data_IF_754587477895
#
_entry.id   IF_754587477895
#
_cell.length_a   1.000
_cell.length_b   1.000
_cell.length_c   1.000
_cell.angle_alpha   90.00
_cell.angle_beta   90.00
_cell.angle_gamma   90.00
#
_symmetry.space_group_name_H-M   'P 1'
#
loop_
_entity.id
_entity.type
_entity.pdbx_description
1 polymer ?
#
# COMPACT_ATOMS: atom_id res chain seq x y z
N UNK A 1 -22.97 3.30 -8.35
CA UNK A 1 -22.46 3.80 -7.66
C UNK A 1 -22.56 5.43 -7.21
N UNK A 2 -23.56 5.93 -7.59
CA UNK A 2 -24.25 7.35 -7.59
C UNK A 2 -24.50 7.84 -6.12
N UNK A 3 -25.33 6.97 -5.45
CA UNK A 3 -24.97 7.72 -4.31
C UNK A 3 -24.03 7.43 -2.95
N UNK A 4 -22.87 6.51 -3.40
CA UNK A 4 -21.83 7.17 -2.62
C UNK A 4 -20.89 8.07 -3.29
N UNK A 5 -20.94 8.56 -4.12
CA UNK A 5 -20.65 9.73 -5.68
C UNK A 5 -21.23 11.13 -4.44
N UNK A 6 -22.36 10.83 -4.18
CA UNK A 6 -22.77 11.93 -3.84
C UNK A 6 -22.62 12.32 -2.58
N UNK A 7 -22.23 11.06 -1.59
CA UNK A 7 -22.05 11.42 -0.13
C UNK A 7 -20.58 12.04 -0.47
N UNK A 8 -19.50 11.71 -1.52
CA UNK A 8 -18.54 11.96 -1.20
C UNK A 8 -18.40 13.06 -1.86
N UNK A 9 -19.00 13.90 -2.81
CA UNK A 9 -19.20 15.25 -3.29
C UNK A 9 -19.47 15.81 -1.71
N UNK A 10 -20.78 15.53 -1.19
CA UNK A 10 -21.29 16.37 -0.20
C UNK A 10 -20.17 16.66 0.97
N UNK A 11 -19.03 15.27 1.16
CA UNK A 11 -17.79 15.62 2.20
C UNK A 11 -17.05 16.69 1.80
N UNK A 12 -16.88 16.51 0.48
CA UNK A 12 -15.88 17.59 -0.12
C UNK A 12 -16.02 18.58 -0.08
N UNK A 13 -17.26 19.26 -0.44
CA UNK A 13 -18.03 20.48 -0.58
C UNK A 13 -17.79 20.47 0.93
N UNK A 14 -18.17 20.15 1.89
CA UNK A 14 -18.24 20.76 3.26
C UNK A 14 -17.11 21.00 4.03
N UNK A 15 -16.19 19.90 3.58
CA UNK A 15 -14.67 20.08 4.14
C UNK A 15 -13.89 21.32 3.45
N UNK A 16 -13.96 21.55 2.06
CA UNK A 16 -13.23 22.50 1.45
C UNK A 16 -12.81 23.55 2.40
N UNK A 17 -11.57 23.58 1.46
CA UNK A 17 -10.38 24.58 2.39
C UNK A 17 -10.12 24.28 3.64
N UNK A 18 -10.30 22.83 4.44
CA UNK A 18 -10.39 22.48 5.37
C UNK A 18 -9.35 20.96 5.26
N UNK A 19 -10.08 20.13 3.96
CA UNK A 19 -9.51 18.69 3.75
C UNK A 19 -9.03 18.77 2.58
N UNK A 20 -7.91 18.41 2.43
CA UNK A 20 -7.46 18.26 0.99
C UNK A 20 -6.91 16.70 0.69
N UNK A 21 -7.19 15.79 1.41
CA UNK A 21 -6.88 14.43 0.95
C UNK A 21 -7.94 13.74 0.97
N UNK A 22 -8.52 12.63 -0.07
CA UNK A 22 -9.65 12.07 0.43
C UNK A 22 -9.06 10.42 0.02
N UNK A 23 -9.24 9.40 0.16
CA UNK A 23 -8.89 7.85 0.39
C UNK A 23 -10.28 7.07 0.14
N UNK A 24 -10.77 6.88 -0.91
CA UNK A 24 -11.73 6.00 -2.03
C UNK A 24 -11.91 4.73 -1.59
N UNK A 25 -12.30 4.40 -0.16
CA UNK A 25 -12.42 3.22 0.04
C UNK A 25 -11.29 2.94 1.37
N UNK A 26 -11.26 1.52 1.94
CA UNK A 26 -10.53 0.75 2.29
C UNK A 26 -10.27 -0.79 1.65
N UNK A 27 -9.15 -1.11 1.60
CA UNK A 27 -9.04 -2.69 0.91
C UNK A 27 -10.33 -3.29 0.56
N UNK A 28 -10.55 -2.57 -0.90
CA UNK A 28 -11.56 -3.57 -1.47
C UNK A 28 -10.86 -4.60 -2.23
N UNK A 29 -9.90 -4.89 -2.05
CA UNK A 29 -9.73 -6.91 -2.26
C UNK A 29 -9.90 -7.40 -1.80
N UNK A 30 -10.36 -6.96 -0.07
CA UNK A 30 -10.84 -7.94 0.42
C UNK A 30 -12.72 -8.08 1.08
N UNK A 31 -12.95 -9.22 0.88
CA UNK A 31 -14.83 -9.24 1.19
C UNK A 31 -15.20 -8.57 2.55
N UNK A 32 -14.26 -9.01 3.18
CA UNK A 32 -14.75 -8.24 4.73
C UNK A 32 -14.65 -6.78 4.93
N UNK A 33 -14.16 -5.93 3.73
CA UNK A 33 -14.09 -4.34 3.12
C UNK A 33 -14.85 -3.88 2.20
N UNK A 34 -15.62 -5.38 1.12
CA UNK A 34 -15.74 -4.77 -0.03
C UNK A 34 -17.42 -5.46 0.00
N UNK A 35 -18.25 -5.50 1.22
CA UNK A 35 -19.35 -5.61 1.67
C UNK A 35 -19.50 -7.12 1.47
N UNK A 36 -19.67 -7.73 3.04
CA UNK A 36 -19.92 -9.00 3.32
C UNK A 36 -20.80 -10.02 2.45
N UNK A 37 -20.74 -10.81 1.74
CA UNK A 37 -20.90 -11.75 0.91
C UNK A 37 -21.28 -11.40 -0.44
N UNK A 38 -20.38 -10.85 -1.10
CA UNK A 38 -19.98 -10.99 -2.46
C UNK A 38 -18.44 -11.00 -2.58
N UNK A 39 -18.53 -11.19 -4.15
CA UNK A 39 -16.93 -11.62 -4.48
C UNK A 39 -16.46 -10.00 -4.92
N UNK A 40 -15.15 -9.96 -4.36
CA UNK A 40 -14.15 -8.59 -4.18
C UNK A 40 -14.37 -8.40 -6.34
N UNK A 41 -14.40 -7.13 -6.28
CA UNK A 41 -14.53 -6.89 -7.96
C UNK A 41 -13.65 -5.73 -8.53
N UNK A 42 -12.08 -5.78 -9.16
CA UNK A 42 -11.42 -4.52 -9.84
C UNK A 42 -12.49 -4.02 -10.53
N UNK A 43 -12.91 -3.68 -11.37
CA UNK A 43 -14.27 -2.67 -12.59
C UNK A 43 -14.93 -2.03 -11.86
N UNK A 44 -15.27 -2.77 -10.80
CA UNK A 44 -16.37 -2.38 -9.46
C UNK A 44 -16.00 -1.24 -8.73
N UNK A 45 -14.87 -1.54 -8.62
CA UNK A 45 -14.34 -0.65 -7.61
C UNK A 45 -13.98 0.43 -8.35
N UNK A 46 -13.08 0.36 -9.44
CA UNK A 46 -12.47 1.52 -10.84
C UNK A 46 -14.32 1.84 -10.63
N UNK A 47 -15.21 1.39 -11.28
CA UNK A 47 -16.82 2.74 -11.42
C UNK A 47 -16.64 3.64 -10.05
N UNK A 48 -16.74 2.75 -9.23
CA UNK A 48 -17.20 3.29 -7.90
C UNK A 48 -15.94 4.86 -7.44
N UNK A 49 -14.88 4.25 -7.52
CA UNK A 49 -13.49 5.16 -7.85
C UNK A 49 -13.43 6.75 -8.69
N UNK A 50 -13.74 5.78 -9.78
CA UNK A 50 -14.07 6.99 -10.73
C UNK A 50 -15.50 7.86 -10.86
N UNK A 51 -16.58 7.54 -10.12
CA UNK A 51 -17.88 8.42 -9.66
C UNK A 51 -17.69 9.21 -9.01
N UNK A 52 -16.67 8.71 -7.72
CA UNK A 52 -16.31 9.81 -6.53
C UNK A 52 -14.98 10.75 -7.08
N UNK A 53 -14.11 10.39 -7.66
CA UNK A 53 -13.34 11.08 -8.47
C UNK A 53 -13.43 12.51 -8.97
N UNK A 54 -14.49 12.30 -10.01
CA UNK A 54 -15.52 13.43 -10.95
C UNK A 54 -15.92 14.28 -9.92
N UNK A 55 -17.12 13.71 -8.70
CA UNK A 55 -18.03 14.22 -8.11
C UNK A 55 -16.89 15.57 -7.02
N UNK A 56 -15.85 14.74 -6.48
CA UNK A 56 -15.16 15.04 -5.38
C UNK A 56 -14.53 16.64 -6.45
N UNK A 57 -13.78 16.48 -7.38
CA UNK A 57 -13.28 17.32 -8.55
C UNK A 57 -13.93 18.02 -9.27
N UNK A 58 -15.29 18.53 -8.95
CA UNK A 58 -16.46 19.17 -9.50
C UNK A 58 -16.55 20.40 -8.51
N UNK A 59 -16.72 19.84 -6.99
CA UNK A 59 -16.77 20.79 -5.79
C UNK A 59 -15.30 21.46 -5.94
N UNK A 60 -14.58 20.51 -5.63
CA UNK A 60 -13.16 21.09 -4.70
C UNK A 60 -12.03 20.66 -6.01
N UNK A 61 -11.40 21.50 -7.21
CA UNK A 61 -10.25 20.94 -7.95
C UNK A 61 -9.43 20.85 -7.35
N UNK A 62 -8.85 21.36 -6.05
CA UNK A 62 -8.08 21.09 -5.10
C UNK A 62 -7.37 19.91 -4.45
N UNK A 63 -8.80 19.15 -4.69
CA UNK A 63 -8.94 17.72 -3.83
C UNK A 63 -7.60 16.86 -4.20
N UNK A 64 -7.28 16.22 -3.62
CA UNK A 64 -6.49 14.76 -3.91
C UNK A 64 -6.59 13.65 -3.50
N UNK A 65 -7.31 13.33 -4.88
CA UNK A 65 -7.78 11.81 -4.28
C UNK A 65 -6.92 10.78 -4.57
N UNK A 66 -6.95 9.72 -3.37
CA UNK A 66 -6.09 8.52 -3.39
C UNK A 66 -7.30 7.53 -3.62
N UNK A 67 -6.80 6.58 -4.49
CA UNK A 67 -7.27 4.92 -4.61
C UNK A 67 -7.39 4.41 -3.17
N UNK A 68 -7.86 3.60 -2.83
CA UNK A 68 -8.01 2.32 -1.56
C UNK A 68 -6.88 1.61 -1.72
N UNK A 69 -6.16 1.84 0.01
CA UNK A 69 -5.28 0.66 -0.14
C UNK A 69 -5.53 -0.46 -0.11
N UNK A 70 -5.32 -1.92 -0.85
CA UNK A 70 -5.22 -2.56 -1.27
C UNK A 70 -4.68 -3.47 -0.07
N UNK A 71 -5.32 -4.52 0.56
CA UNK A 71 -5.14 -5.11 1.26
C UNK A 71 -4.10 -6.30 0.65
N UNK A 72 -2.81 -6.40 1.69
CA UNK A 72 -1.44 -7.11 0.73
C UNK A 72 -1.73 -8.11 1.09
N UNK A 73 -2.02 -9.45 0.00
CA UNK A 73 -2.52 -10.66 0.17
C UNK A 73 -2.27 -11.19 -1.42
N UNK A 74 -1.94 -12.80 -1.03
CA UNK A 74 -1.22 -13.70 -2.33
C UNK A 74 -2.76 -14.23 -2.68
N UNK A 75 -3.98 -14.19 -1.92
CA UNK A 75 -4.83 -14.83 -2.12
C UNK A 75 -5.51 -14.47 -3.48
N UNK A 76 -6.42 -15.69 -4.07
CA UNK A 76 -6.62 -15.80 -5.44
C UNK A 76 -7.91 -16.52 -5.20
N UNK A 77 -9.45 -16.35 -4.69
CA UNK A 77 -10.49 -16.23 -4.71
C UNK A 77 -11.60 -15.42 -4.65
N UNK A 78 -12.83 -15.74 -4.74
CA UNK A 78 -13.92 -14.79 -5.02
C UNK A 78 -13.84 -13.93 -3.43
N UNK A 79 -13.57 -13.77 -2.34
CA UNK A 79 -13.33 -13.26 -1.19
C UNK A 79 -12.27 -12.31 -1.04
N UNK A 80 -11.31 -12.68 -1.83
CA UNK A 80 -10.14 -11.90 -1.61
C UNK A 80 -8.92 -12.46 -2.67
N UNK A 81 -8.88 -11.31 -3.48
CA UNK A 81 -7.75 -11.46 -4.74
C UNK A 81 -6.31 -10.63 -4.21
N UNK A 82 -5.71 -11.15 -4.73
CA UNK A 82 -3.85 -10.65 -4.63
C UNK A 82 -4.21 -9.11 -5.59
N UNK A 83 -3.21 -8.35 -4.47
CA UNK A 83 -3.39 -6.78 -4.68
C UNK A 83 -2.63 -6.52 -6.11
N UNK A 84 -1.47 -6.92 -6.68
CA UNK A 84 -0.65 -6.61 -7.69
C UNK A 84 -1.91 -7.35 -8.72
N UNK A 85 -2.66 -8.28 -8.88
CA UNK A 85 -3.86 -8.73 -10.25
C UNK A 85 -4.69 -7.49 -9.53
N UNK A 86 -5.38 -7.20 -8.71
CA UNK A 86 -6.58 -6.46 -8.49
C UNK A 86 -5.82 -4.83 -9.31
N UNK A 87 -4.79 -4.39 -8.62
CA UNK A 87 -4.29 -3.26 -9.36
C UNK A 87 -3.96 -3.06 -11.01
N UNK A 88 -3.73 -4.11 -11.40
CA UNK A 88 -3.41 -4.74 -12.89
C UNK A 88 -5.15 -4.41 -13.79
N UNK A 89 -5.93 -5.08 -12.88
CA UNK A 89 -7.51 -5.07 -13.12
C UNK A 89 -8.39 -3.56 -13.42
N UNK A 90 -7.65 -2.88 -12.19
CA UNK A 90 -8.39 -1.36 -12.36
C UNK A 90 -7.57 -0.92 -13.24
N UNK A 91 -6.57 -1.06 -13.47
CA UNK A 91 -5.64 -0.21 -14.71
C UNK A 91 -6.51 -0.47 -16.15
N UNK A 92 -6.51 -1.58 -16.27
CA UNK A 92 -7.19 -2.36 -17.62
C UNK A 92 -8.88 -1.44 -17.71
N UNK A 93 -9.44 -1.25 -16.68
CA UNK A 93 -10.84 -1.03 -16.50
C UNK A 93 -10.68 0.54 -16.43
N UNK A 94 -10.09 1.67 -16.17
CA UNK A 94 -9.39 2.99 -16.02
C UNK A 94 -9.12 3.66 -15.73
N UNK A 95 -9.00 2.90 -14.00
CA UNK A 95 -8.57 3.80 -13.03
C UNK A 95 -7.48 4.96 -13.18
N UNK A 96 -6.65 4.60 -13.78
CA UNK A 96 -5.67 5.91 -14.01
C UNK A 96 -5.94 6.70 -14.03
N UNK A 97 -7.03 7.13 -14.49
CA UNK A 97 -7.56 8.71 -14.66
C UNK A 97 -8.35 9.25 -13.50
N UNK A 98 -8.54 8.30 -12.54
CA UNK A 98 -9.54 8.27 -11.61
C UNK A 98 -8.88 8.24 -10.05
N UNK A 99 -7.57 8.75 -9.72
CA UNK A 99 -6.70 9.34 -8.95
C UNK A 99 -5.40 9.91 -8.92
N UNK A 100 -5.24 10.52 -7.89
CA UNK A 100 -4.18 11.01 -7.93
C UNK A 100 -3.28 10.50 -7.34
N UNK A 101 -3.18 9.79 -6.62
CA UNK A 101 -2.25 8.99 -5.30
C UNK A 101 -2.60 7.58 -5.07
N UNK A 102 -1.60 6.52 -5.19
CA UNK A 102 -2.08 5.48 -5.09
C UNK A 102 -2.22 5.50 -3.49
N UNK A 103 -2.55 4.64 -3.04
CA UNK A 103 -2.91 3.96 -1.23
C UNK A 103 -2.31 2.43 -1.45
N UNK A 104 -1.41 2.53 -0.52
CA UNK A 104 -1.02 0.87 -0.33
C UNK A 104 -0.53 1.03 1.30
N UNK A 105 -0.74 -0.62 1.73
CA UNK A 105 -0.63 -1.12 3.25
C UNK A 105 1.34 -1.62 3.29
N UNK A 106 1.67 -1.38 3.85
CA UNK A 106 3.22 -1.50 4.65
C UNK A 106 3.52 -2.23 5.92
N UNK A 107 2.65 -2.89 5.67
CA UNK A 107 2.95 -4.49 6.85
C UNK A 107 4.17 -5.17 6.78
N UNK A 108 4.91 -5.26 7.49
CA UNK A 108 6.24 -6.00 7.58
C UNK A 108 6.42 -7.90 8.12
N UNK A 109 5.15 -7.72 8.62
CA UNK A 109 4.40 -8.95 8.94
C UNK A 109 5.65 -9.72 9.62
N UNK A 110 6.26 -11.11 8.87
CA UNK A 110 7.08 -11.95 9.50
C UNK A 110 8.83 -11.29 9.33
N UNK A 111 9.46 -10.24 8.91
CA UNK A 111 10.34 -9.61 8.26
C UNK A 111 10.55 -8.18 8.52
N UNK A 112 11.62 -7.77 8.74
CA UNK A 112 11.82 -6.20 9.18
C UNK A 112 11.75 -5.15 7.91
N UNK A 113 12.06 -4.45 8.00
CA UNK A 113 12.06 -3.46 6.99
C UNK A 113 12.91 -3.46 6.40
N UNK A 114 14.20 -3.42 6.49
CA UNK A 114 15.41 -3.99 5.81
C UNK A 114 15.17 -5.22 4.87
N UNK A 115 14.10 -5.95 5.04
CA UNK A 115 14.29 -6.83 4.43
C UNK A 115 13.89 -6.39 2.61
N UNK A 116 14.94 -7.31 1.81
CA UNK A 116 15.12 -7.11 0.29
C UNK A 116 14.75 -8.38 -0.85
N UNK A 117 14.52 -8.86 0.15
CA UNK A 117 13.71 -10.16 -0.76
C UNK A 117 12.41 -9.78 -1.10
N UNK A 118 12.55 -9.81 -2.56
CA UNK A 118 11.22 -9.75 -3.25
C UNK A 118 10.61 -11.22 -4.09
N UNK A 119 10.02 -11.53 -3.62
CA UNK A 119 9.28 -12.96 -3.97
C UNK A 119 7.50 -11.99 -4.23
N UNK A 120 6.79 -12.74 -5.57
CA UNK A 120 5.36 -12.19 -5.35
C UNK A 120 4.48 -12.89 -4.54
N UNK A 121 4.69 -13.93 -3.99
CA UNK A 121 3.90 -14.89 -3.02
C UNK A 121 4.51 -14.36 -1.62
N UNK A 122 5.33 -13.29 -1.03
CA UNK A 122 5.61 -12.96 -0.08
C UNK A 122 5.38 -11.47 0.69
N UNK A 123 4.67 -11.47 1.30
CA UNK A 123 3.84 -10.27 1.60
C UNK A 123 5.11 -9.69 2.66
N UNK A 124 5.81 -8.63 2.67
CA UNK A 124 7.12 -7.77 3.54
C UNK A 124 6.64 -6.06 2.94
N UNK A 125 7.45 -5.47 3.60
CA UNK A 125 7.13 -4.21 3.84
C UNK A 125 7.81 -3.63 2.27
N UNK A 126 8.88 -4.42 1.05
CA UNK A 126 9.33 -4.24 0.02
C UNK A 126 8.37 -4.39 -1.12
N UNK A 127 7.20 -5.25 -0.46
CA UNK A 127 6.18 -5.45 -1.99
C UNK A 127 5.75 -4.66 -2.51
N UNK A 128 5.67 -3.42 -1.93
CA UNK A 128 5.18 -2.19 -2.47
C UNK A 128 5.97 -1.40 -3.50
N UNK A 129 7.25 -2.08 -3.70
CA UNK A 129 8.11 -1.97 -4.85
C UNK A 129 7.33 -2.94 -6.19
N UNK A 130 6.69 -4.09 -5.86
CA UNK A 130 5.87 -4.93 -7.03
C UNK A 130 4.38 -3.40 -7.82
N UNK A 131 3.94 -2.71 -6.89
CA UNK A 131 3.21 -1.96 -6.61
C UNK A 131 3.60 -0.90 -7.73
N UNK A 132 4.69 -0.65 -7.29
CA UNK A 132 5.21 0.76 -8.09
C UNK A 132 5.39 0.44 -8.75
N UNK A 133 6.17 -1.24 -9.59
CA UNK A 133 6.13 -1.58 -10.94
C UNK A 133 4.95 -1.87 -11.78
N UNK A 134 3.82 -2.22 -11.35
CA UNK A 134 2.69 -2.14 -11.79
C UNK A 134 2.40 -0.60 -12.31
N UNK A 135 2.08 0.79 -11.39
CA UNK A 135 1.79 1.99 -11.93
C UNK A 135 2.59 2.32 -12.82
N UNK A 136 4.45 2.56 -12.99
CA UNK A 136 5.23 2.77 -13.76
C UNK A 136 4.41 1.81 -15.33
N UNK A 137 4.28 0.54 -15.59
CA UNK A 137 3.98 0.25 -16.73
C UNK A 137 2.39 0.50 -17.19
N UNK A 138 1.83 1.30 -16.12
CA UNK A 138 0.91 1.60 -16.82
C UNK A 138 1.33 3.49 -17.06
N UNK A 139 2.11 3.82 -16.84
CA UNK A 139 2.02 5.64 -17.29
C UNK A 139 2.09 6.29 -15.98
N UNK A 140 1.90 5.58 -15.02
CA UNK A 140 1.86 6.53 -13.68
C UNK A 140 2.96 6.56 -12.74
N UNK A 141 4.05 6.77 -13.53
CA UNK A 141 5.67 6.66 -12.69
C UNK A 141 5.77 8.49 -12.17
N UNK A 142 4.70 9.43 -12.31
CA UNK A 142 4.66 10.57 -11.77
C UNK A 142 4.16 10.85 -11.20
N UNK A 143 2.70 9.84 -10.51
CA UNK A 143 1.79 9.32 -9.68
C UNK A 143 2.59 9.02 -8.37
N UNK A 144 2.31 9.35 -7.22
CA UNK A 144 3.00 9.03 -5.39
C UNK A 144 2.54 7.67 -5.26
N UNK A 145 2.77 6.91 -4.17
CA UNK A 145 2.14 6.14 -3.27
C UNK A 145 2.44 6.96 -1.71
N UNK A 146 1.05 6.31 -1.25
CA UNK A 146 1.26 7.03 0.04
C UNK A 146 0.90 5.41 0.45
N UNK A 147 2.01 4.95 2.10
CA UNK A 147 1.77 4.34 3.04
C UNK A 147 0.60 4.32 3.74
N UNK A 148 -0.84 3.89 3.94
CA UNK A 148 -1.81 4.26 4.96
C UNK A 148 -2.03 3.90 5.76
N UNK A 149 -1.12 2.67 5.81
CA UNK A 149 -0.88 1.55 7.12
C UNK A 149 0.53 1.13 7.48
N UNK A 150 1.20 1.92 8.23
CA UNK A 150 2.78 0.74 8.14
C UNK A 150 2.54 -0.38 9.59
N UNK A 151 2.72 -0.98 10.26
CA UNK A 151 3.13 -1.83 11.12
C UNK A 151 3.84 -3.08 11.36
N UNK A 152 4.30 -3.61 12.40
CA UNK A 152 4.59 -4.77 13.18
C UNK A 152 3.77 -4.85 14.36
N UNK A 153 3.34 -6.61 14.58
CA UNK A 153 2.67 -6.86 15.85
C UNK A 153 3.79 -7.32 16.68
N UNK A 154 3.22 -6.90 17.84
CA UNK A 154 3.64 -7.48 19.06
C UNK A 154 2.88 -8.30 20.08
N UNK A 155 1.54 -9.11 19.20
CA UNK A 155 0.91 -10.06 19.47
C UNK A 155 1.70 -10.75 20.59
N UNK A 156 0.99 -11.28 21.71
CA UNK A 156 1.34 -12.13 22.88
C UNK A 156 1.33 -13.67 22.04
N UNK A 157 2.27 -14.23 22.81
CA UNK A 157 2.28 -15.85 22.88
C UNK A 157 0.88 -16.63 22.87
N UNK A 158 0.36 -17.59 22.38
CA UNK A 158 -0.80 -18.18 22.33
C UNK A 158 -1.95 -17.74 21.70
N UNK A 159 -1.60 -16.31 21.42
CA UNK A 159 -2.52 -15.71 20.09
C UNK A 159 -2.41 -15.90 18.58
N UNK A 160 -3.20 -15.84 17.91
CA UNK A 160 -3.69 -15.93 16.60
C UNK A 160 -2.70 -14.63 15.72
N UNK A 161 -1.28 -15.08 15.32
CA UNK A 161 -0.57 -14.58 14.83
C UNK A 161 -0.36 -14.42 13.35
N UNK A 162 -1.63 -14.23 12.89
CA UNK A 162 -2.06 -13.91 11.34
C UNK A 162 -1.49 -12.59 10.93
N UNK A 163 -0.52 -11.45 11.70
CA UNK A 163 -0.37 -10.43 11.29
C UNK A 163 1.09 -10.61 11.47
N UNK A 164 1.95 -11.77 11.76
CA UNK A 164 2.91 -11.74 11.89
C UNK A 164 3.60 -11.42 13.97
N UNK A 165 4.72 -11.94 14.01
CA UNK A 165 4.93 -11.47 15.49
C UNK A 165 6.40 -11.56 15.77
N UNK A 166 6.93 -9.99 16.23
CA UNK A 166 8.14 -9.33 16.39
C UNK A 166 8.26 -9.35 18.08
N UNK A 167 9.60 -9.12 18.68
CA UNK A 167 9.64 -8.26 20.22
C UNK A 167 9.30 -6.97 19.81
N UNK A 168 8.92 -6.38 20.84
CA UNK A 168 8.67 -4.84 21.45
C UNK A 168 9.85 -3.95 20.75
N UNK A 169 10.94 -4.76 20.80
CA UNK A 169 12.20 -3.83 20.51
C UNK A 169 12.64 -4.33 18.85
N UNK A 170 11.63 -5.41 18.48
CA UNK A 170 12.01 -5.41 17.09
C UNK A 170 11.08 -4.36 16.15
N UNK A 171 9.84 -4.42 16.99
CA UNK A 171 8.70 -3.43 16.39
C UNK A 171 9.15 -1.98 16.69
N UNK A 172 9.91 -1.41 17.39
CA UNK A 172 10.42 -0.17 17.57
C UNK A 172 11.37 -0.16 16.66
N UNK A 173 12.61 -0.96 16.50
CA UNK A 173 13.71 -0.42 15.48
C UNK A 173 12.72 -0.41 13.98
N UNK A 174 11.94 -1.61 13.59
CA UNK A 174 11.91 -1.76 12.08
C UNK A 174 10.84 -0.97 11.86
N UNK A 175 9.96 0.07 12.75
CA UNK A 175 9.30 0.93 12.45
C UNK A 175 10.15 1.79 12.04
N UNK A 176 11.26 2.84 12.50
CA UNK A 176 12.67 3.61 12.12
C UNK A 176 12.72 2.93 11.19
N UNK A 177 13.70 2.09 11.05
CA UNK A 177 14.04 2.04 9.73
C UNK A 177 13.58 1.93 8.30
N UNK A 178 12.08 1.60 8.61
CA UNK A 178 11.00 1.62 7.51
C UNK A 178 11.23 3.44 6.80
N UNK A 179 10.71 4.23 8.25
CA UNK A 179 10.85 5.46 7.73
C UNK A 179 11.85 6.18 6.95
N UNK A 180 13.08 5.23 7.53
CA UNK A 180 14.26 6.23 6.83
C UNK A 180 14.68 5.49 5.54
N UNK A 181 14.09 3.89 5.49
CA UNK A 181 14.49 3.19 4.12
C UNK A 181 13.33 4.16 2.96
N UNK A 182 12.12 4.49 3.49
CA UNK A 182 11.73 4.96 2.64
C UNK A 182 12.01 6.67 2.19
N UNK A 183 12.07 7.29 3.15
CA UNK A 183 12.91 8.41 2.88
C UNK A 183 14.53 8.07 1.77
N UNK A 184 14.99 7.11 1.79
CA UNK A 184 16.25 6.97 1.46
C UNK A 184 16.09 6.41 -0.12
N UNK A 185 15.46 5.41 0.25
CA UNK A 185 15.11 4.37 -1.22
C UNK A 185 14.12 4.83 -2.20
N UNK A 186 12.77 5.66 -1.62
CA UNK A 186 11.67 5.53 -2.39
C UNK A 186 10.96 6.87 -2.44
N UNK A 187 11.72 7.54 -3.17
CA UNK A 187 11.61 8.91 -3.90
C UNK A 187 9.77 9.27 -4.14
N UNK A 188 9.39 7.80 -4.56
CA UNK A 188 8.01 7.90 -4.89
C UNK A 188 6.90 7.77 -4.06
N UNK A 189 7.45 7.43 -2.75
CA UNK A 189 6.15 7.57 -1.70
C UNK A 189 6.48 8.66 -1.21
N UNK A 190 5.07 9.30 -1.10
CA UNK A 190 5.00 10.60 -0.38
C UNK A 190 4.55 10.85 1.23
N UNK A 191 3.23 9.49 1.68
CA UNK A 191 3.03 9.75 2.96
C UNK A 191 3.24 8.70 3.89
N UNK A 192 3.93 8.16 4.83
CA UNK A 192 3.87 6.70 5.33
C UNK A 192 3.35 6.79 6.83
N UNK A 193 2.34 6.44 6.98
CA UNK A 193 0.97 6.21 8.14
C UNK A 193 1.22 5.69 9.12
N UNK A 194 1.77 5.35 9.96
CA UNK A 194 1.78 4.36 11.09
C UNK A 194 0.13 4.03 11.67
N UNK A 195 -0.08 2.48 11.68
CA UNK A 195 -1.27 2.05 12.11
C UNK A 195 -0.53 1.62 13.38
N UNK A 196 -1.40 1.95 14.58
CA UNK A 196 -2.10 2.68 14.80
C UNK A 196 -2.06 3.76 16.36
N UNK A 197 -2.60 4.87 16.83
CA UNK A 197 -2.52 5.53 17.75
C UNK A 197 -2.84 5.05 18.82
N UNK A 198 -4.00 4.51 19.55
CA UNK A 198 -4.51 3.79 20.20
C UNK A 198 -5.92 3.14 20.23
N UNK A 199 -6.11 2.52 20.55
CA UNK A 199 -7.87 1.76 21.16
C UNK A 199 -8.59 3.17 22.30
N UNK A 200 -9.89 2.76 22.02
CA UNK A 200 -10.66 3.67 23.37
C UNK A 200 -10.24 2.82 24.39
N UNK A 201 -10.66 1.93 25.08
CA UNK A 201 -10.20 1.23 25.82
C UNK A 201 -9.70 -0.17 25.77
N UNK A 202 -9.67 -1.17 26.77
CA UNK A 202 -9.38 -2.31 26.00
C UNK A 202 -10.57 -3.98 26.13
N UNK A 203 -11.48 -3.05 25.22
CA UNK A 203 -12.11 -4.03 24.96
C UNK A 203 -11.27 -5.48 23.84
N UNK A 204 -10.60 -4.98 23.27
CA UNK A 204 -10.02 -5.42 22.17
C UNK A 204 -9.01 -6.11 22.65
N UNK A 205 -8.49 -6.57 23.83
CA UNK A 205 -7.45 -7.14 24.01
C UNK A 205 -6.90 -8.65 23.45
N UNK A 206 -8.24 -9.47 23.37
CA UNK A 206 -8.33 -10.34 22.81
C UNK A 206 -8.05 -10.75 20.74
N UNK A 207 -8.05 -9.19 20.27
CA UNK A 207 -8.01 -9.26 18.56
C UNK A 207 -6.70 -8.77 18.90
N UNK A 208 -6.09 -9.54 17.54
CA UNK A 208 -4.36 -9.91 17.09
C UNK A 208 -4.14 -8.18 16.79
N UNK A 209 -5.09 -7.63 16.09
CA UNK A 209 -4.72 -6.41 15.88
C UNK A 209 -4.60 -5.00 16.49
N UNK A 210 -5.13 -5.48 18.09
CA UNK A 210 -4.55 -4.62 19.19
C UNK A 210 -3.27 -4.38 19.20
N UNK A 211 -2.36 -5.10 18.99
CA UNK A 211 -1.11 -4.97 19.09
C UNK A 211 0.26 -4.71 18.33
N UNK A 212 -0.99 -3.69 17.24
CA UNK A 212 0.00 -2.57 16.71
C UNK A 212 0.54 -1.11 16.91
N UNK A 213 -0.53 -1.05 18.15
CA UNK A 213 -1.06 0.12 18.68
C UNK A 213 0.43 1.13 18.99
N UNK A 214 0.46 2.33 19.19
CA UNK A 214 1.80 2.97 19.31
C UNK A 214 1.84 3.19 21.20
N UNK A 215 0.45 3.32 21.54
CA UNK A 215 -0.19 4.23 23.03
C UNK A 215 -1.37 2.90 23.40
N UNK A 216 -0.92 2.48 24.87
CA UNK A 216 -2.21 2.07 25.53
C UNK A 216 -3.32 2.58 25.69
N UNK A 217 -4.64 2.42 25.76
CA UNK A 217 -5.72 3.16 26.13
C UNK A 217 -5.53 3.75 27.07
N UNK A 218 -4.59 3.68 27.85
CA UNK A 218 -4.28 5.10 29.15
C UNK A 218 -3.03 5.56 28.42
N UNK A 219 -2.94 5.87 27.53
CA UNK A 219 -1.60 6.73 26.86
C UNK A 219 -0.97 6.46 27.09
N UNK A 220 -0.51 4.94 27.92
CA UNK A 220 1.17 4.35 28.09
C UNK A 220 1.80 3.96 27.22
N UNK A 221 2.84 4.78 26.76
CA UNK A 221 3.77 4.47 25.40
C UNK A 221 4.11 3.39 25.30
N UNK A 222 4.59 2.72 24.08
CA UNK A 222 4.95 1.16 23.69
C UNK A 222 6.51 2.14 23.61
N UNK A 223 7.05 0.93 23.31
CA UNK A 223 8.67 1.53 22.77
C UNK A 223 8.40 2.00 21.39
N UNK A 224 7.99 1.26 20.42
CA UNK A 224 7.84 2.04 19.28
C UNK A 224 7.36 3.74 19.15
N UNK A 225 6.53 3.64 20.08
CA UNK A 225 6.02 5.08 20.06
C UNK A 225 7.22 6.22 20.60
N UNK A 226 8.08 5.66 21.63
CA UNK A 226 9.41 6.53 21.95
C UNK A 226 10.26 6.40 20.96
N UNK A 227 10.52 5.63 20.26
CA UNK A 227 11.45 5.40 18.99
C UNK A 227 10.85 6.64 18.19
N UNK A 228 9.69 6.42 17.43
CA UNK A 228 9.47 6.85 16.44
C UNK A 228 9.49 9.21 16.81
N UNK A 229 9.15 8.82 17.83
CA UNK A 229 9.00 10.03 18.68
C UNK A 229 10.07 10.97 18.63
N UNK A 230 11.51 9.91 18.99
CA UNK A 230 12.57 10.18 19.09
C UNK A 230 13.32 10.57 18.08
N UNK A 231 13.44 9.77 17.02
CA UNK A 231 13.79 10.00 15.96
C UNK A 231 13.29 10.29 14.72
N UNK A 232 11.94 10.60 14.12
CA UNK A 232 11.38 11.25 13.27
C UNK A 232 11.84 13.07 13.46
N UNK A 233 11.12 13.45 14.13
CA UNK A 233 11.72 14.97 14.39
C UNK A 233 13.00 15.30 14.33
N UNK A 234 13.82 14.75 14.04
CA UNK A 234 15.00 14.50 13.80
C UNK A 234 15.51 14.25 11.97
N UNK A 235 14.65 13.78 11.76
CA UNK A 235 14.69 13.34 10.08
C UNK A 235 14.97 14.52 9.39
N UNK A 236 15.97 14.68 9.00
CA UNK A 236 16.36 16.00 7.63
C UNK A 236 15.55 16.05 6.93
N UNK A 237 15.66 17.11 6.41
CA UNK A 237 14.42 17.22 4.49
C UNK A 237 14.82 15.83 3.62
N UNK A 238 14.03 15.20 3.39
CA UNK A 238 14.49 13.77 2.09
C UNK A 238 15.50 14.53 0.99
N UNK A 239 16.55 14.14 1.22
CA UNK A 239 17.69 14.88 -0.11
C UNK A 239 16.93 14.34 -1.15
N UNK A 240 16.84 15.08 -2.26
CA UNK A 240 16.81 14.89 -3.69
C UNK A 240 17.51 13.84 -4.15
N UNK A 241 17.06 12.90 -4.98
CA UNK A 241 17.86 11.83 -5.17
C UNK A 241 18.41 12.36 -6.64
N UNK A 242 19.47 11.35 -6.93
CA UNK A 242 20.34 11.42 -8.42
C UNK A 242 19.21 11.21 -9.46
N UNK A 243 19.37 12.22 -10.39
CA UNK A 243 18.14 11.59 -11.56
C UNK A 243 18.51 10.65 -11.98
N UNK A 244 19.31 9.75 -12.09
CA UNK A 244 19.90 8.44 -12.65
C UNK A 244 18.92 7.64 -11.57
N UNK A 245 19.03 7.73 -10.64
CA UNK A 245 17.60 6.81 -9.61
C UNK A 245 16.45 6.87 -9.98
N UNK A 246 15.76 7.95 -10.52
CA UNK A 246 14.25 8.33 -11.42
C UNK A 246 14.59 7.48 -12.39
N UNK A 247 15.74 7.75 -13.19
CA UNK A 247 15.51 6.70 -14.73
C UNK A 247 15.75 5.55 -14.47
N UNK A 248 16.32 5.05 -13.48
CA UNK A 248 16.65 3.57 -13.20
C UNK A 248 15.23 2.77 -12.99
N UNK A 249 14.53 3.52 -11.39
CA UNK A 249 13.38 3.61 -11.32
C UNK A 249 11.72 2.96 -12.74
N UNK A 250 12.55 3.95 -13.51
CA UNK A 250 11.40 4.17 -14.66
C UNK A 250 11.32 3.03 -15.65
N UNK A 251 13.08 2.32 -15.77
CA UNK A 251 13.40 1.07 -16.82
C UNK A 251 12.98 0.31 -16.38
N UNK A 252 13.48 -0.24 -14.90
CA UNK A 252 13.36 -1.48 -13.98
C UNK A 252 12.21 -2.29 -14.44
N UNK A 253 10.85 -1.62 -14.25
CA UNK A 253 9.86 -2.64 -14.58
C UNK A 253 10.08 -3.07 -15.95
N UNK A 254 10.62 -2.81 -17.03
CA UNK A 254 10.37 -3.06 -18.37
C UNK A 254 11.89 -4.12 -18.59
N UNK A 255 12.57 -4.07 -17.59
CA UNK A 255 13.83 -4.93 -17.88
C UNK A 255 13.52 -6.66 -17.82
N UNK A 256 12.28 -6.67 -16.83
CA UNK A 256 11.99 -8.58 -16.20
C UNK A 256 11.21 -9.07 -17.63
N UNK A 257 10.85 -7.80 -18.91
CA UNK A 257 9.82 -8.42 -19.60
C UNK A 257 11.17 -9.26 -20.79
N UNK A 258 11.71 -8.70 -21.56
CA UNK A 258 12.66 -8.75 -22.24
C UNK A 258 13.57 -9.93 -22.05
N UNK A 259 13.84 -9.83 -20.37
CA UNK A 259 15.14 -11.06 -20.28
C UNK A 259 14.04 -12.44 -20.51
N UNK A 260 13.12 -12.30 -19.86
CA UNK A 260 12.00 -13.62 -19.97
C UNK A 260 11.77 -13.84 -21.19
N UNK A 261 11.32 -12.90 -22.39
CA UNK A 261 10.95 -13.00 -23.66
C UNK A 261 12.57 -13.51 -24.02
N UNK A 262 13.77 -13.01 -24.47
CA UNK A 262 14.95 -13.70 -24.62
C UNK A 262 15.28 -15.04 -23.97
N UNK A 263 14.98 -15.11 -22.91
CA UNK A 263 15.23 -16.97 -22.10
C UNK A 263 14.09 -17.64 -23.09
N UNK A 264 12.80 -17.05 -23.30
CA UNK A 264 12.24 -17.83 -23.59
C UNK A 264 12.20 -18.84 -24.97
N UNK A 265 12.64 -17.60 -26.04
CA UNK A 265 13.31 -17.63 -27.47
C UNK A 265 14.63 -18.44 -27.18
N UNK A 266 15.50 -18.19 -25.95
CA UNK A 266 16.28 -19.12 -26.17
C UNK A 266 15.95 -20.36 -26.07
N UNK A 267 15.36 -21.00 -25.20
CA UNK A 267 14.94 -21.96 -24.98
C UNK A 267 14.21 -22.62 -25.81
N UNK A 268 13.61 -21.81 -27.06
CA UNK A 268 12.72 -22.60 -28.24
C UNK A 268 13.72 -23.22 -28.88
N UNK A 269 14.66 -22.05 -29.26
CA UNK A 269 15.90 -22.44 -30.13
C UNK A 269 16.15 -23.38 -29.60
N UNK A 270 16.85 -23.30 -28.56
CA UNK A 270 17.39 -24.71 -28.01
C UNK A 270 16.78 -26.27 -28.08
N UNK A 271 15.34 -26.47 -28.37
CA UNK A 271 14.43 -27.22 -28.27
C UNK A 271 14.07 -27.35 -29.23
N UNK A 272 14.22 -26.58 -30.39
CA UNK A 272 13.80 -26.99 -31.74
C UNK A 272 14.71 -27.94 -32.66
N UNK A 273 14.36 -29.14 -32.59
CA UNK A 273 15.05 -30.10 -33.94
C UNK A 273 15.83 -29.47 -34.73
N UNK A 274 17.12 -29.75 -34.91
CA UNK A 274 17.76 -29.21 -35.93
C UNK A 274 17.72 -30.25 -37.16
N UNK A 275 16.92 -29.65 -38.43
CA UNK A 275 16.89 -30.12 -39.46
C UNK A 275 17.87 -30.68 -39.91
N UNK A 276 18.50 -31.71 -40.11
CA UNK A 276 20.03 -32.54 -40.36
C UNK A 276 19.91 -32.86 -41.88
#
# INVERSE_FOLDING_TARGET
YEDFADFAEAVAERYNGRIRYYQIWNEPNGNAEWGLNQPVNPEQYTELLCAAYGRIKAVNPGAVVLAGALTPTVAINDGNLNDLIFLERMYAAGAGDCFDVMSAQGYGLWSGALDHRLKPNVINYPHNLYLRDVMVRHGDADKPIWISELGWNVVPEGMDARFGRVTPEQQARFAVEAYERAQAEWPWVGVVNYWFLKRKDDTELDQSFYYFRLLDADFTPQPVYEALAETLPQAAEPELQAGWVYGWMGIRPYLFIPSLAILFFALLRWLTPHED
#
